data_IF_531266709981
#
_entry.id   IF_531266709981
#
_cell.length_a   1.000
_cell.length_b   1.000
_cell.length_c   1.000
_cell.angle_alpha   90.00
_cell.angle_beta   90.00
_cell.angle_gamma   90.00
#
_symmetry.space_group_name_H-M   'P 1'
#
loop_
_entity.id
_entity.type
_entity.pdbx_description
1 polymer ?
#
# COMPACT_ATOMS: atom_id res chain seq x y z
N UNK A 1 -9.59 13.89 -29.11
CA UNK A 1 -8.79 13.17 -28.19
C UNK A 1 -7.47 12.73 -28.58
N UNK A 2 -6.04 13.04 -28.12
CA UNK A 2 -5.01 12.90 -28.48
C UNK A 2 -4.40 12.20 -27.24
N UNK A 3 -3.55 10.71 -27.81
CA UNK A 3 -3.29 9.99 -27.09
C UNK A 3 -1.24 10.72 -27.07
N UNK A 4 -0.77 10.59 -25.41
CA UNK A 4 0.51 10.67 -25.02
C UNK A 4 1.45 9.63 -23.77
N UNK A 5 2.51 9.57 -24.28
CA UNK A 5 3.21 8.49 -23.07
C UNK A 5 4.18 9.17 -22.75
N UNK A 6 4.42 8.85 -21.05
CA UNK A 6 5.32 9.59 -20.68
C UNK A 6 6.31 8.38 -19.27
N UNK A 7 6.95 8.82 -19.34
CA UNK A 7 8.08 7.78 -17.99
C UNK A 7 7.31 9.03 -17.01
N UNK A 8 7.16 8.65 -15.67
CA UNK A 8 7.65 9.03 -14.49
C UNK A 8 8.99 8.74 -13.99
N UNK A 9 9.15 9.83 -12.98
CA UNK A 9 10.60 9.69 -12.13
C UNK A 9 10.63 10.69 -11.29
N UNK A 10 11.75 10.68 -10.56
CA UNK A 10 12.73 11.67 -9.78
C UNK A 10 12.69 12.90 -10.26
N UNK A 11 13.22 13.03 -11.36
CA UNK A 11 13.39 14.62 -12.31
C UNK A 11 11.80 14.73 -12.62
N UNK A 12 10.90 14.44 -12.60
CA UNK A 12 9.71 14.97 -13.39
C UNK A 12 9.07 14.09 -14.89
N UNK A 13 8.38 14.44 -15.23
CA UNK A 13 7.63 13.88 -16.55
C UNK A 13 8.73 13.63 -18.07
N UNK A 14 9.07 12.68 -18.61
CA UNK A 14 9.69 12.70 -19.90
C UNK A 14 8.71 11.84 -21.07
N UNK A 15 8.99 12.46 -22.24
CA UNK A 15 8.55 11.92 -23.41
C UNK A 15 9.19 10.93 -23.71
N UNK A 16 8.52 9.75 -24.16
CA UNK A 16 8.77 8.65 -24.98
C UNK A 16 9.51 8.48 -26.06
N UNK A 17 10.45 8.22 -26.72
CA UNK A 17 10.49 7.96 -28.38
C UNK A 17 10.44 7.33 -28.62
N UNK A 18 10.92 6.65 -30.04
CA UNK A 18 10.08 5.75 -30.64
C UNK A 18 10.98 4.47 -30.16
N UNK A 19 12.56 4.75 -30.06
CA UNK A 19 13.45 3.77 -29.32
C UNK A 19 13.22 3.15 -28.09
N UNK A 20 12.56 4.16 -27.72
CA UNK A 20 12.18 3.43 -26.65
C UNK A 20 10.95 2.64 -26.08
N UNK A 21 9.93 2.81 -27.59
CA UNK A 21 8.75 2.29 -27.31
C UNK A 21 8.90 0.88 -28.10
N UNK A 22 10.30 0.63 -28.67
CA UNK A 22 10.52 -0.53 -29.85
C UNK A 22 11.28 -1.79 -28.37
N UNK A 23 11.93 -0.77 -27.05
CA UNK A 23 12.55 -2.00 -26.09
C UNK A 23 11.84 -2.99 -25.60
N UNK A 24 12.20 -3.80 -25.23
CA UNK A 24 11.42 -5.15 -25.47
C UNK A 24 10.70 -5.01 -23.84
N UNK A 25 9.62 -5.33 -23.66
CA UNK A 25 8.30 -5.28 -22.34
C UNK A 25 8.95 -6.30 -21.32
N UNK A 26 9.57 -5.74 -20.29
CA UNK A 26 10.02 -6.89 -19.00
C UNK A 26 8.59 -7.22 -18.70
N UNK A 27 8.79 -8.75 -18.38
CA UNK A 27 7.48 -9.39 -17.07
C UNK A 27 8.36 -9.15 -15.61
N UNK A 28 7.68 -10.07 -14.68
CA UNK A 28 8.48 -10.33 -13.58
C UNK A 28 9.95 -10.74 -13.62
N UNK A 29 10.38 -10.00 -12.27
CA UNK A 29 12.24 -10.46 -12.22
C UNK A 29 12.78 -9.91 -13.45
N UNK A 30 12.44 -9.06 -13.83
CA UNK A 30 12.93 -8.04 -15.13
C UNK A 30 13.35 -8.73 -16.70
N UNK A 31 12.56 -9.68 -16.64
CA UNK A 31 12.82 -10.87 -17.89
C UNK A 31 12.10 -10.32 -18.96
N UNK A 32 13.24 -9.84 -20.14
CA UNK A 32 12.73 -9.49 -21.14
C UNK A 32 11.87 -10.54 -22.12
N UNK A 33 10.31 -10.14 -22.37
CA UNK A 33 9.36 -10.72 -23.24
C UNK A 33 9.73 -11.43 -24.54
N UNK A 34 9.92 -12.22 -25.78
CA UNK A 34 10.50 -12.74 -26.37
C UNK A 34 10.14 -12.13 -27.63
N UNK A 35 8.56 -11.13 -27.59
CA UNK A 35 8.21 -10.48 -29.14
C UNK A 35 7.53 -9.45 -28.30
N UNK A 36 6.99 -9.43 -27.24
CA UNK A 36 6.40 -7.76 -26.95
C UNK A 36 7.04 -6.37 -26.59
N UNK A 37 7.12 -5.59 -26.79
CA UNK A 37 7.74 -4.09 -26.62
C UNK A 37 7.00 -3.72 -25.69
N UNK A 38 7.60 -2.62 -25.03
CA UNK A 38 6.79 -1.47 -24.16
C UNK A 38 6.05 -0.75 -25.12
N UNK A 39 5.88 -0.18 -26.25
CA UNK A 39 5.13 0.40 -27.41
C UNK A 39 3.76 -0.62 -26.89
N UNK A 40 3.86 -1.69 -27.37
CA UNK A 40 3.03 -2.90 -27.44
C UNK A 40 2.08 -2.72 -25.79
N UNK A 41 2.87 -2.30 -24.51
CA UNK A 41 2.25 -1.97 -23.41
C UNK A 41 1.36 -0.86 -23.53
N UNK A 42 2.04 0.37 -23.44
CA UNK A 42 1.16 1.49 -23.74
C UNK A 42 0.07 1.65 -24.95
N UNK A 43 0.12 0.93 -26.02
CA UNK A 43 -0.94 1.07 -26.86
C UNK A 43 -2.24 0.29 -26.15
N UNK A 44 -1.97 -0.85 -25.62
CA UNK A 44 -2.56 -1.78 -24.75
C UNK A 44 -3.28 -1.15 -23.29
N UNK A 45 -2.71 -0.48 -22.73
CA UNK A 45 -3.13 0.03 -22.03
C UNK A 45 -3.84 2.05 -22.41
N UNK A 46 -3.85 2.03 -23.36
CA UNK A 46 -4.91 3.35 -24.34
C UNK A 46 -6.01 2.53 -24.77
N UNK A 47 -5.65 1.06 -25.20
CA UNK A 47 -7.05 0.42 -25.54
C UNK A 47 -7.85 0.41 -24.56
N UNK A 48 -7.39 0.12 -23.54
CA UNK A 48 -7.86 -0.74 -21.77
C UNK A 48 -9.02 0.88 -21.73
N UNK A 49 -8.65 2.15 -22.00
CA UNK A 49 -9.19 3.17 -21.80
C UNK A 49 -10.29 3.19 -22.54
N UNK A 50 -9.81 3.14 -24.05
CA UNK A 50 -11.01 3.64 -25.13
C UNK A 50 -11.44 2.65 -25.87
N UNK A 51 -11.79 1.61 -25.25
CA UNK A 51 -12.87 0.54 -26.02
C UNK A 51 -14.09 1.23 -27.33
N UNK A 52 -14.47 0.58 -27.95
CA UNK A 52 -15.79 1.37 -28.73
C UNK A 52 -16.74 1.88 -28.07
N UNK A 53 -17.03 1.32 -26.82
CA UNK A 53 -17.97 2.09 -26.00
C UNK A 53 -16.97 2.73 -24.89
N UNK A 54 -17.46 3.79 -25.24
CA UNK A 54 -16.53 4.76 -23.98
C UNK A 54 -17.36 5.16 -22.85
N UNK A 55 -18.75 3.91 -22.66
CA UNK A 55 -19.15 4.64 -21.77
C UNK A 55 -18.77 4.43 -20.09
N UNK A 56 -18.34 2.77 -20.22
CA UNK A 56 -17.77 2.50 -18.75
C UNK A 56 -16.25 3.41 -18.70
N UNK A 57 -15.86 4.13 -19.53
CA UNK A 57 -14.68 5.09 -18.83
C UNK A 57 -15.53 6.70 -18.44
N UNK A 58 -16.68 7.04 -19.19
CA UNK A 58 -16.96 7.81 -18.31
C UNK A 58 -17.60 7.94 -17.36
N UNK A 59 -18.60 6.80 -16.63
CA UNK A 59 -19.02 6.19 -15.64
C UNK A 59 -17.73 6.18 -14.09
N UNK A 60 -16.35 5.81 -14.66
CA UNK A 60 -15.54 5.98 -13.83
C UNK A 60 -15.08 7.30 -13.71
N UNK A 61 -15.33 8.01 -14.23
CA UNK A 61 -14.75 9.71 -14.42
C UNK A 61 -15.89 10.41 -13.47
N UNK A 62 -16.78 9.89 -13.80
CA UNK A 62 -18.23 10.33 -13.11
C UNK A 62 -18.27 10.37 -11.54
N UNK A 63 -17.74 8.93 -11.42
CA UNK A 63 -17.58 8.76 -9.97
C UNK A 63 -16.78 9.07 -9.33
N UNK A 64 -15.64 9.57 -9.62
CA UNK A 64 -14.35 10.83 -9.62
C UNK A 64 -14.31 11.85 -9.31
N UNK A 65 -15.46 12.52 -10.12
CA UNK A 65 -15.51 13.90 -9.95
C UNK A 65 -16.73 14.46 -9.72
N UNK A 66 -17.77 13.80 -9.79
CA UNK A 66 -19.12 13.96 -9.34
C UNK A 66 -20.05 14.50 -10.76
N UNK A 67 -19.34 14.75 -12.36
CA UNK A 67 -19.14 15.59 -12.85
C UNK A 67 -19.34 14.21 -13.93
N UNK A 68 -20.92 14.72 -14.95
CA UNK A 68 -21.31 13.46 -16.22
C UNK A 68 -20.26 14.16 -17.35
N UNK A 69 -19.64 13.02 -17.75
CA UNK A 69 -19.01 13.89 -19.53
C UNK A 69 -19.29 12.89 -20.44
N UNK A 70 -19.35 13.25 -21.36
CA UNK A 70 -19.59 12.83 -23.06
C UNK A 70 -18.69 12.59 -23.33
N UNK A 71 -18.08 11.46 -24.64
CA UNK A 71 -17.02 10.99 -25.60
C UNK A 71 -16.30 12.51 -26.62
N UNK A 72 -17.18 13.78 -26.38
CA UNK A 72 -16.87 14.88 -27.14
C UNK A 72 -16.18 15.74 -26.28
N UNK A 73 -15.85 15.65 -24.94
CA UNK A 73 -15.85 16.48 -23.69
C UNK A 73 -14.18 15.80 -23.72
N UNK A 74 -13.89 14.49 -24.08
CA UNK A 74 -12.61 14.17 -23.57
C UNK A 74 -11.66 14.65 -24.28
N UNK A 75 -10.38 15.71 -24.03
CA UNK A 75 -9.60 16.19 -24.90
C UNK A 75 -8.31 15.43 -25.22
N UNK A 76 -8.09 14.84 -24.37
CA UNK A 76 -6.51 14.24 -24.02
C UNK A 76 -6.20 13.23 -23.12
N UNK A 77 -5.37 12.06 -23.68
CA UNK A 77 -4.83 11.37 -22.61
C UNK A 77 -3.25 10.96 -22.32
N UNK A 78 -3.16 11.05 -21.33
CA UNK A 78 -1.54 10.75 -20.95
C UNK A 78 -1.19 9.82 -20.15
N UNK A 79 -0.51 8.49 -20.55
CA UNK A 79 -0.18 7.54 -19.72
C UNK A 79 1.24 7.39 -19.38
N UNK A 80 1.32 7.62 -18.11
CA UNK A 80 2.63 7.55 -17.75
C UNK A 80 2.84 6.13 -17.25
N UNK A 81 4.07 5.88 -17.40
CA UNK A 81 4.78 4.45 -16.54
C UNK A 81 5.29 5.09 -15.32
N UNK A 82 5.14 4.51 -14.40
CA UNK A 82 5.58 5.05 -12.44
C UNK A 82 6.24 3.82 -12.35
N UNK A 83 6.17 2.44 -11.86
CA UNK A 83 6.84 1.96 -12.23
C UNK A 83 6.69 0.50 -12.18
N UNK A 84 7.75 -0.38 -12.36
CA UNK A 84 7.76 -2.06 -12.72
C UNK A 84 7.92 -2.38 -11.22
N UNK A 85 6.75 -2.85 -11.10
CA UNK A 85 6.37 -3.55 -9.95
C UNK A 85 7.29 -5.39 -10.05
N UNK A 86 7.11 -5.99 -8.95
CA UNK A 86 7.62 -7.59 -9.34
C UNK A 86 6.41 -8.66 -9.85
N UNK A 87 5.44 -8.09 -9.80
CA UNK A 87 4.18 -8.73 -10.33
C UNK A 87 3.47 -7.76 -11.48
N UNK A 88 2.64 -6.77 -11.63
CA UNK A 88 2.59 -5.98 -12.66
C UNK A 88 3.14 -4.69 -12.78
N UNK A 89 2.35 -4.07 -13.59
CA UNK A 89 3.36 -2.73 -14.38
C UNK A 89 2.09 -1.33 -13.10
N UNK A 90 2.82 -0.54 -13.11
CA UNK A 90 1.78 0.47 -12.36
C UNK A 90 1.97 1.74 -13.60
N UNK A 91 0.92 2.38 -13.26
CA UNK A 91 1.05 3.44 -14.37
C UNK A 91 -0.24 4.26 -14.18
N UNK A 92 0.83 6.03 -14.12
CA UNK A 92 -0.31 6.95 -13.76
C UNK A 92 -1.41 7.16 -15.17
N UNK A 93 -2.36 7.93 -15.03
CA UNK A 93 -3.44 8.51 -16.22
C UNK A 93 -4.13 9.53 -16.12
N UNK A 94 -3.53 10.62 -16.90
CA UNK A 94 -3.88 11.90 -17.14
C UNK A 94 -5.37 11.97 -18.00
N UNK A 95 -6.49 12.03 -17.68
CA UNK A 95 -7.69 12.39 -18.37
C UNK A 95 -8.35 13.71 -18.54
N UNK A 96 -7.85 14.89 -19.17
CA UNK A 96 -8.14 16.14 -19.78
C UNK A 96 -9.44 15.90 -20.12
N UNK A 97 -10.62 16.58 -19.50
CA UNK A 97 -12.22 16.67 -20.12
C UNK A 97 -12.48 18.03 -19.54
N UNK A 98 -13.21 18.84 -20.49
CA UNK A 98 -13.79 20.28 -20.11
C UNK A 98 -13.01 20.85 -19.07
N UNK A 99 -11.58 21.86 -19.94
CA UNK A 99 -10.71 22.00 -18.64
C UNK A 99 -10.14 21.12 -17.32
N UNK A 100 -10.78 20.64 -17.07
CA UNK A 100 -10.17 19.66 -15.91
C UNK A 100 -9.42 18.29 -16.19
N UNK A 101 -8.52 17.93 -15.23
CA UNK A 101 -7.56 16.73 -15.33
C UNK A 101 -8.16 16.19 -14.11
N UNK A 102 -8.18 14.38 -14.27
CA UNK A 102 -8.69 13.78 -13.69
C UNK A 102 -7.83 12.88 -13.74
N UNK A 103 -6.92 12.53 -12.75
CA UNK A 103 -5.99 11.06 -12.56
C UNK A 103 -6.54 9.63 -12.03
N UNK A 104 -6.08 9.00 -12.81
CA UNK A 104 -6.29 7.69 -12.59
C UNK A 104 -4.75 6.53 -12.22
N UNK A 105 -4.86 5.47 -11.73
CA UNK A 105 -4.27 4.23 -11.66
C UNK A 105 -4.31 3.11 -12.37
N UNK A 106 -3.18 2.73 -13.59
CA UNK A 106 -3.87 1.73 -13.95
C UNK A 106 -2.57 0.67 -13.52
N UNK A 107 -3.37 -0.41 -13.36
CA UNK A 107 -2.35 -1.15 -12.69
C UNK A 107 -2.28 -2.95 -14.12
N UNK A 108 -0.96 -3.29 -14.28
CA UNK A 108 -1.41 -3.98 -15.99
C UNK A 108 -0.46 -5.21 -15.48
N UNK A 109 -1.16 -6.18 -15.58
CA UNK A 109 -0.64 -7.48 -15.63
C UNK A 109 -0.60 -8.68 -16.95
N UNK A 110 0.83 -9.05 -17.21
CA UNK A 110 0.85 -10.28 -18.71
C UNK A 110 0.81 -11.64 -18.10
N UNK A 111 1.42 -11.81 -17.19
CA UNK A 111 1.55 -13.37 -16.88
C UNK A 111 0.31 -13.83 -16.31
N UNK A 112 0.08 -15.06 -16.16
CA UNK A 112 -1.17 -15.51 -15.68
C UNK A 112 -1.32 -15.07 -14.21
N UNK A 113 0.41 -15.71 -13.52
CA UNK A 113 0.28 -15.77 -12.19
C UNK A 113 0.05 -14.05 -11.86
N UNK A 114 0.56 -12.91 -12.56
CA UNK A 114 0.35 -11.71 -12.02
C UNK A 114 -0.93 -10.59 -12.61
N UNK A 115 -1.78 -11.57 -13.40
CA UNK A 115 -3.20 -11.59 -14.05
C UNK A 115 -4.01 -11.90 -12.66
N UNK A 116 -3.73 -13.13 -11.78
CA UNK A 116 -4.64 -13.90 -10.93
C UNK A 116 -4.21 -12.89 -9.66
N UNK A 117 -3.04 -12.55 -9.30
CA UNK A 117 -2.70 -11.00 -8.41
C UNK A 117 -3.09 -10.25 -8.34
N UNK A 118 -3.34 -9.53 -9.21
CA UNK A 118 -3.87 -7.99 -10.02
C UNK A 118 -5.54 -8.29 -9.60
N UNK A 119 -6.12 -9.44 -10.13
CA UNK A 119 -7.87 -9.77 -9.77
C UNK A 119 -7.21 -10.14 -8.37
N UNK A 120 -7.11 -10.56 -7.60
CA UNK A 120 -7.36 -11.01 -6.09
C UNK A 120 -7.35 -9.65 -5.27
N UNK A 121 -6.17 -8.50 -5.64
CA UNK A 121 -6.46 -7.22 -5.12
C UNK A 121 -7.36 -6.31 -5.53
N UNK A 122 -7.77 -6.70 -7.05
CA UNK A 122 -9.04 -6.15 -7.76
C UNK A 122 -10.06 -6.22 -6.25
N UNK A 123 -10.24 -7.75 -6.40
CA UNK A 123 -11.53 -7.95 -5.47
C UNK A 123 -11.33 -7.75 -3.84
N UNK A 124 -10.42 -7.84 -3.28
CA UNK A 124 -10.04 -7.50 -2.12
C UNK A 124 -10.92 -5.97 -1.98
N UNK A 125 -9.85 -5.08 -2.60
CA UNK A 125 -10.30 -3.50 -3.19
C UNK A 125 -11.77 -3.15 -2.85
N UNK A 126 -12.51 -4.33 -3.73
CA UNK A 126 -14.00 -4.35 -3.79
C UNK A 126 -14.81 -4.48 -2.69
N UNK A 127 -14.22 -5.11 -1.51
CA UNK A 127 -14.93 -5.99 -0.68
C UNK A 127 -14.41 -4.88 0.41
N UNK A 128 -13.13 -4.59 0.43
CA UNK A 128 -12.79 -3.19 1.43
C UNK A 128 -13.74 -2.20 1.26
N UNK A 129 -13.57 -1.63 0.07
CA UNK A 129 -14.11 -0.19 -0.35
C UNK A 129 -16.27 -0.22 0.07
N UNK A 130 -16.59 -1.60 -0.13
CA UNK A 130 -18.11 -1.66 0.37
C UNK A 130 -18.58 -1.63 1.86
N UNK A 131 -17.26 -2.32 2.48
CA UNK A 131 -17.70 -2.41 4.08
C UNK A 131 -17.11 -1.17 5.24
N UNK A 132 -16.04 -0.59 4.30
CA UNK A 132 -15.00 0.46 5.38
C UNK A 132 -14.96 1.67 4.88
N UNK A 133 -14.12 2.69 5.60
CA UNK A 133 -13.98 4.14 4.45
C UNK A 133 -13.18 3.58 3.06
N UNK A 134 -13.67 4.05 2.08
CA UNK A 134 -13.65 3.75 0.73
C UNK A 134 -11.80 4.66 0.80
N UNK A 135 -12.32 6.24 1.04
CA UNK A 135 -11.20 6.76 1.01
C UNK A 135 -9.46 6.76 1.25
N UNK A 136 -9.70 5.84 2.75
CA UNK A 136 -7.74 5.42 2.82
C UNK A 136 -7.34 4.25 1.97
N UNK A 137 -7.77 3.76 1.19
CA UNK A 137 -7.46 2.49 -0.08
C UNK A 137 -7.77 3.26 -1.57
N UNK A 138 -7.10 2.18 -2.62
CA UNK A 138 -7.65 3.01 -3.66
C UNK A 138 -8.94 2.83 -4.47
N UNK A 139 -9.41 3.25 -4.40
CA UNK A 139 -11.34 3.03 -5.20
C UNK A 139 -10.85 1.79 -6.27
N UNK A 140 -11.85 0.73 -6.21
CA UNK A 140 -11.51 0.43 -7.39
C UNK A 140 -12.64 0.57 -8.53
N UNK A 141 -12.39 0.96 -9.86
CA UNK A 141 -13.19 1.52 -11.05
C UNK A 141 -13.78 0.34 -12.07
N UNK A 142 -12.47 0.04 -12.81
CA UNK A 142 -12.70 -1.26 -13.87
C UNK A 142 -11.61 -2.19 -14.13
N UNK A 143 -12.20 -2.85 -14.28
CA UNK A 143 -11.04 -3.67 -14.94
C UNK A 143 -11.25 -4.44 -16.48
N UNK A 144 -10.41 -4.60 -17.31
CA UNK A 144 -10.67 -5.24 -18.81
C UNK A 144 -9.44 -5.80 -19.50
N UNK A 145 -9.19 -6.69 -19.96
CA UNK A 145 -8.67 -7.58 -20.95
C UNK A 145 -8.35 -7.01 -22.02
N UNK A 146 -7.08 -7.23 -22.21
CA UNK A 146 -6.46 -6.21 -23.76
C UNK A 146 -5.97 -7.72 -24.40
N UNK A 147 -5.74 -7.92 -25.63
CA UNK A 147 -5.05 -9.00 -26.56
C UNK A 147 -3.89 -8.40 -27.09
N UNK A 148 -2.97 -8.52 -26.98
CA UNK A 148 -2.14 -8.03 -27.96
C UNK A 148 -1.04 -9.45 -28.40
N UNK A 149 0.22 -8.88 -29.09
CA UNK A 149 0.73 -9.79 -29.50
C UNK A 149 0.01 -10.56 -31.26
N UNK A 150 0.76 -11.63 -31.12
CA UNK A 150 0.81 -12.65 -32.87
C UNK A 150 0.16 -14.14 -31.49
N UNK A 151 0.12 -14.38 -30.57
CA UNK A 151 -0.65 -15.42 -30.32
C UNK A 151 -0.96 -15.80 -28.80
N UNK A 152 -2.37 -14.63 -28.73
CA UNK A 152 -3.28 -14.60 -27.98
C UNK A 152 -2.80 -14.11 -26.54
N UNK A 153 -1.60 -13.16 -26.23
CA UNK A 153 -1.44 -13.33 -24.95
C UNK A 153 -2.01 -11.71 -24.69
N UNK A 154 -2.42 -11.70 -23.13
CA UNK A 154 -3.37 -10.52 -23.04
C UNK A 154 -2.82 -9.58 -21.76
N UNK A 155 -2.98 -8.44 -21.60
CA UNK A 155 -3.03 -7.24 -20.30
C UNK A 155 -4.19 -7.66 -19.83
N UNK A 156 -4.36 -8.23 -18.55
CA UNK A 156 -5.28 -7.78 -17.49
C UNK A 156 -5.04 -6.49 -16.99
N UNK A 157 -5.68 -5.41 -17.02
CA UNK A 157 -5.66 -4.32 -16.35
C UNK A 157 -6.69 -4.01 -15.65
N UNK A 158 -6.37 -3.02 -14.47
CA UNK A 158 -7.24 -2.50 -13.35
C UNK A 158 -6.99 -1.35 -13.59
N UNK A 159 -8.19 -0.78 -13.23
CA UNK A 159 -8.21 0.88 -13.30
C UNK A 159 -8.97 1.15 -11.58
N UNK A 160 -7.95 1.76 -10.83
CA UNK A 160 -8.36 2.68 -9.72
C UNK A 160 -7.85 3.84 -9.63
N UNK A 161 -8.23 4.54 -8.36
CA UNK A 161 -8.11 6.36 -7.98
C UNK A 161 -6.79 5.83 -7.75
N UNK A 162 -6.49 7.41 -8.46
CA UNK A 162 -4.86 7.76 -8.01
C UNK A 162 -4.93 8.61 -6.78
N UNK A 163 -4.12 8.67 -6.03
CA UNK A 163 -3.44 9.39 -5.04
C UNK A 163 -3.01 10.85 -5.30
N UNK A 164 -3.70 11.86 -5.53
CA UNK A 164 -2.85 13.07 -5.97
C UNK A 164 -1.84 13.54 -4.85
N UNK A 165 -0.61 13.90 -5.12
CA UNK A 165 -0.21 14.71 -4.09
C UNK A 165 0.38 13.66 -2.90
N UNK A 166 0.22 12.18 -3.26
CA UNK A 166 0.97 11.61 -2.41
C UNK A 166 2.49 10.95 -3.04
N UNK A 167 3.46 11.01 -1.74
CA UNK A 167 4.50 10.39 -2.37
C UNK A 167 5.08 9.35 -1.53
N UNK A 168 5.24 8.00 -2.00
CA UNK A 168 6.56 7.39 -1.19
C UNK A 168 7.35 7.70 -0.38
N UNK A 169 7.76 6.87 0.76
CA UNK A 169 9.06 7.48 1.67
C UNK A 169 9.77 6.20 2.54
N UNK A 170 11.31 6.72 2.63
CA UNK A 170 11.62 4.97 2.94
C UNK A 170 12.20 5.55 4.04
N UNK A 171 13.08 4.69 5.17
CA UNK A 171 14.20 4.65 5.76
C UNK A 171 15.21 5.04 5.05
N UNK A 172 16.23 6.28 5.24
CA UNK A 172 17.42 6.54 4.66
C UNK A 172 18.93 6.60 5.55
N UNK A 173 18.63 6.19 6.99
CA UNK A 173 19.88 6.05 7.75
C UNK A 173 19.33 6.75 9.16
N UNK A 174 20.17 7.04 9.88
CA UNK A 174 20.11 7.34 11.04
C UNK A 174 21.29 8.81 11.47
N UNK A 175 20.46 9.65 11.73
CA UNK A 175 21.09 10.89 12.32
C UNK A 175 22.12 11.21 13.31
N UNK A 176 22.84 11.87 13.55
CA UNK A 176 23.83 11.82 14.53
C UNK A 176 23.20 11.81 16.45
N UNK A 177 22.01 11.60 16.50
CA UNK A 177 21.35 11.08 17.51
C UNK A 177 20.47 10.20 18.17
N UNK A 178 21.09 9.63 16.44
CA UNK A 178 20.72 7.76 16.59
C UNK A 178 19.30 7.92 15.74
N UNK A 179 18.53 9.00 15.57
CA UNK A 179 16.87 8.90 15.03
C UNK A 179 16.89 8.68 13.99
N UNK A 180 15.56 8.12 13.53
CA UNK A 180 15.58 7.58 12.20
C UNK A 180 15.48 8.69 11.00
N UNK A 181 16.50 9.02 9.90
CA UNK A 181 16.03 9.72 9.13
C UNK A 181 14.72 8.71 7.95
N UNK A 182 14.10 9.89 7.74
CA UNK A 182 12.83 9.04 6.63
C UNK A 182 13.17 10.61 5.66
N UNK A 183 13.01 9.80 4.28
CA UNK A 183 13.07 10.62 3.11
C UNK A 183 11.83 10.52 2.29
N UNK A 184 11.22 11.76 2.24
CA UNK A 184 9.93 11.90 1.64
C UNK A 184 10.45 11.98 -0.06
N UNK A 185 10.09 10.80 -0.89
CA UNK A 185 9.92 10.93 -2.34
C UNK A 185 9.33 12.20 -2.72
N UNK A 186 9.25 13.23 -2.84
CA UNK A 186 8.40 14.39 -3.13
C UNK A 186 8.85 14.53 -4.73
N UNK A 187 8.27 13.57 -5.62
CA UNK A 187 8.77 14.17 -7.31
C UNK A 187 8.24 15.54 -7.82
N UNK A 188 7.17 16.49 -7.17
CA UNK A 188 6.57 17.66 -7.52
C UNK A 188 8.00 18.90 -6.83
N UNK A 189 8.65 19.06 -5.03
CA UNK A 189 9.09 19.71 -4.69
C UNK A 189 10.55 18.99 -4.54
N UNK A 190 10.77 17.81 -4.90
CA UNK A 190 12.05 17.57 -5.05
C UNK A 190 12.08 16.36 -3.67
N UNK A 191 12.98 15.53 -3.20
CA UNK A 191 13.00 14.74 -2.31
C UNK A 191 13.40 15.54 -0.98
N UNK A 192 12.95 15.33 0.18
CA UNK A 192 12.87 16.10 1.20
C UNK A 192 12.86 15.08 2.48
N UNK A 193 13.74 15.53 3.79
CA UNK A 193 13.81 14.41 4.99
C UNK A 193 12.29 15.23 5.71
N UNK A 194 11.43 13.79 6.56
CA UNK A 194 10.67 14.19 7.41
C UNK A 194 11.37 15.15 8.82
N UNK A 195 10.56 15.34 9.33
CA UNK A 195 10.58 16.01 10.32
C UNK A 195 9.90 14.65 11.66
N UNK A 196 10.85 15.01 12.84
CA UNK A 196 10.57 14.00 13.80
C UNK A 196 9.01 13.52 13.83
N UNK A 197 7.93 14.56 14.18
CA UNK A 197 6.95 14.64 13.76
C UNK A 197 5.92 13.69 12.63
N UNK A 198 6.46 14.61 11.74
CA UNK A 198 5.85 13.48 10.68
C UNK A 198 6.86 11.87 10.61
N UNK A 199 7.30 11.93 11.11
CA UNK A 199 8.32 10.14 10.67
C UNK A 199 6.72 9.96 12.08
N UNK A 200 7.00 10.40 13.41
CA UNK A 200 6.01 9.09 14.56
C UNK A 200 4.20 9.61 13.85
N UNK A 201 4.02 10.50 12.60
CA UNK A 201 2.48 10.56 12.50
C UNK A 201 2.53 9.31 11.15
N UNK A 202 3.64 9.70 10.26
CA UNK A 202 3.75 8.38 9.29
C UNK A 202 3.28 6.89 10.00
N UNK A 203 4.04 6.44 10.99
CA UNK A 203 3.82 4.95 11.53
C UNK A 203 2.68 5.05 11.87
N UNK A 204 2.32 6.07 13.09
CA UNK A 204 1.04 6.01 13.65
C UNK A 204 -0.77 6.19 12.54
N UNK A 205 -0.24 6.90 11.70
CA UNK A 205 -1.75 6.64 10.79
C UNK A 205 -1.43 5.34 9.70
N UNK A 206 -0.15 4.75 9.26
CA UNK A 206 -0.28 3.59 8.60
C UNK A 206 -0.62 2.58 9.80
N UNK A 207 -0.63 2.53 10.75
CA UNK A 207 -1.12 1.67 11.96
C UNK A 207 -2.87 1.13 11.97
N UNK A 208 -2.99 2.97 12.45
CA UNK A 208 -4.40 3.18 12.39
C UNK A 208 -5.04 2.88 11.35
N UNK A 209 -4.57 3.18 9.56
CA UNK A 209 -5.43 2.49 8.72
C UNK A 209 -5.80 1.19 8.71
N UNK A 210 -4.69 0.22 9.22
CA UNK A 210 -4.46 -1.06 9.06
C UNK A 210 -5.40 -1.23 10.11
N UNK A 211 -5.76 -0.64 11.06
CA UNK A 211 -6.58 -1.32 12.25
C UNK A 211 -8.01 -1.33 12.12
N UNK A 212 -8.61 -0.17 11.06
CA UNK A 212 -9.47 -0.13 10.58
C UNK A 212 -10.25 -0.46 9.35
N UNK A 213 -9.19 -1.65 9.14
CA UNK A 213 -9.39 -2.58 8.21
C UNK A 213 -9.51 -3.88 8.60
N UNK A 214 -8.94 -4.23 10.15
CA UNK A 214 -8.98 -5.59 10.60
C UNK A 214 -10.41 -5.54 10.57
N UNK A 215 -10.78 -7.09 10.62
CA UNK A 215 -12.14 -7.48 10.86
C UNK A 215 -12.06 -8.50 12.06
N UNK A 216 -12.77 -8.19 13.59
CA UNK A 216 -12.55 -8.80 14.98
C UNK A 216 -13.50 -10.14 14.36
N UNK A 217 -13.95 -9.96 13.72
CA UNK A 217 -14.95 -11.90 13.86
C UNK A 217 -14.62 -12.64 12.84
N UNK A 218 -13.71 -12.19 11.76
CA UNK A 218 -12.70 -13.17 10.55
C UNK A 218 -11.56 -13.20 11.19
N UNK A 219 -11.20 -12.27 11.82
CA UNK A 219 -9.65 -11.97 12.15
C UNK A 219 -9.28 -11.70 11.06
N UNK A 220 -9.85 -11.65 9.73
CA UNK A 220 -9.05 -11.01 8.49
C UNK A 220 -8.67 -9.69 8.22
N UNK A 221 -7.57 -9.20 7.77
CA UNK A 221 -6.54 -8.04 7.82
C UNK A 221 -5.59 -7.97 6.52
N UNK A 222 -5.76 -7.03 5.89
CA UNK A 222 -4.77 -6.52 4.86
C UNK A 222 -3.41 -7.31 4.89
N UNK A 223 -3.27 -8.33 3.92
CA UNK A 223 -1.85 -9.15 3.73
C UNK A 223 -2.04 -9.21 2.41
N UNK A 224 -0.76 -9.76 2.13
CA UNK A 224 1.02 -8.70 2.22
C UNK A 224 1.09 -7.60 2.01
N UNK A 225 1.74 -6.98 2.62
CA UNK A 225 2.42 -5.16 2.62
C UNK A 225 3.33 -5.25 3.48
N UNK A 226 4.43 -3.90 2.72
CA UNK A 226 5.45 -3.47 2.90
C UNK A 226 6.20 -2.19 2.85
N UNK A 227 6.65 -1.49 3.76
CA UNK A 227 6.70 -0.56 2.82
C UNK A 227 8.36 -0.08 2.07
N UNK A 228 8.71 -0.69 2.44
CA UNK A 228 10.01 -0.92 0.62
C UNK A 228 8.97 -1.03 -0.33
N UNK A 229 8.14 -1.57 -0.25
CA UNK A 229 7.33 -2.10 -1.30
C UNK A 229 6.44 -0.51 -1.78
N UNK A 230 6.26 0.14 -1.24
CA UNK A 230 5.59 1.51 -1.19
C UNK A 230 4.15 1.90 -0.64
N UNK A 231 3.64 0.39 -0.27
CA UNK A 231 2.44 0.63 0.02
C UNK A 231 1.49 1.78 0.88
N UNK A 232 2.54 2.16 1.05
CA UNK A 232 1.85 3.45 2.11
C UNK A 232 2.44 4.49 1.46
N UNK A 233 1.27 5.94 1.02
CA UNK A 233 1.95 6.84 0.76
C UNK A 233 1.64 7.94 1.83
N UNK A 234 2.40 8.88 1.78
CA UNK A 234 2.04 9.89 2.67
C UNK A 234 2.11 11.30 1.71
N UNK A 235 1.08 12.56 1.93
CA UNK A 235 1.01 13.92 1.92
C UNK A 235 0.69 14.61 2.92
N UNK A 236 1.52 15.76 2.95
CA UNK A 236 1.68 16.65 4.58
C UNK A 236 1.24 18.27 3.52
N UNK A 237 0.28 18.93 4.06
CA UNK A 237 -0.09 19.91 3.67
C UNK A 237 -0.06 20.76 5.29
N UNK A 238 0.23 21.81 5.21
CA UNK A 238 0.02 22.57 6.12
C UNK A 238 0.34 22.20 7.15
N UNK A 239 1.41 21.41 7.56
CA UNK A 239 2.03 20.68 8.86
C UNK A 239 0.98 19.56 9.01
N UNK A 240 0.27 19.19 8.36
CA UNK A 240 -0.93 18.25 8.76
C UNK A 240 -0.53 16.81 7.90
N UNK A 241 -0.37 15.83 8.40
CA UNK A 241 0.18 14.24 7.52
C UNK A 241 -1.03 13.30 7.51
N UNK A 242 -1.14 13.00 6.10
CA UNK A 242 -1.86 12.29 5.93
C UNK A 242 -1.63 10.79 5.29
N UNK A 243 -2.25 9.58 5.14
CA UNK A 243 -1.62 8.70 4.77
C UNK A 243 -2.80 8.06 4.26
N UNK A 244 -2.23 7.26 3.05
CA UNK A 244 -2.79 6.57 2.27
C UNK A 244 -1.91 4.99 1.81
N UNK A 245 -2.88 4.14 1.90
CA UNK A 245 -2.73 2.78 1.83
C UNK A 245 -3.09 2.75 -0.16
N UNK A 246 -1.76 1.98 -0.94
CA UNK A 246 -1.87 2.09 -2.41
C UNK A 246 -2.67 0.48 -3.07
N UNK A 247 -2.12 -0.06 -2.15
CA UNK A 247 -2.56 -1.69 -2.57
C UNK A 247 -3.16 -2.25 -1.72
N UNK A 248 -4.07 -3.25 -1.77
CA UNK A 248 -4.42 -4.24 -0.96
C UNK A 248 -4.58 -6.29 -1.73
N UNK A 249 -3.73 -6.49 -1.70
CA UNK A 249 -2.99 -7.38 -2.61
C UNK A 249 -4.04 -8.93 -1.75
N UNK A 250 -4.06 -8.52 -0.80
CA UNK A 250 -5.12 -9.65 0.16
C UNK A 250 -6.25 -9.40 0.99
N UNK A 251 -6.55 -9.97 1.61
CA UNK A 251 -7.88 -9.90 2.61
C UNK A 251 -8.17 -11.19 3.22
N UNK A 252 -7.26 -11.83 4.53
CA UNK A 252 -7.56 -13.10 5.47
C UNK A 252 -6.77 -13.41 6.38
N UNK A 253 -7.48 -14.06 7.44
CA UNK A 253 -7.32 -14.40 8.48
C UNK A 253 -5.78 -14.52 8.98
N UNK A 254 -5.26 -14.21 9.93
CA UNK A 254 -3.97 -14.41 10.08
C UNK A 254 -2.76 -15.98 10.00
N UNK A 255 -2.25 -16.34 9.56
CA UNK A 255 -1.75 -17.33 9.47
C UNK A 255 -1.29 -18.31 10.90
N UNK A 256 -1.20 -17.36 11.95
CA UNK A 256 -1.50 -17.66 13.52
C UNK A 256 -2.13 -18.47 13.62
N UNK A 257 -3.39 -18.18 13.11
CA UNK A 257 -4.66 -18.97 13.72
C UNK A 257 -5.21 -20.01 13.14
N UNK A 258 -4.02 -20.38 12.30
CA UNK A 258 -4.94 -21.62 10.93
C UNK A 258 -4.66 -22.70 11.83
N UNK A 259 -4.03 -23.31 12.91
CA UNK A 259 -3.84 -24.51 13.99
C UNK A 259 -4.10 -24.48 14.98
N UNK A 260 -5.07 -23.97 15.50
CA UNK A 260 -5.68 -23.95 16.75
C UNK A 260 -7.16 -24.08 17.03
N UNK A 261 -7.84 -23.97 18.15
CA UNK A 261 -8.90 -23.22 18.19
C UNK A 261 -9.14 -21.78 18.27
N UNK A 262 -10.44 -21.52 17.26
CA UNK A 262 -10.52 -20.27 17.83
C UNK A 262 -9.81 -19.27 18.48
N UNK A 263 -9.16 -18.15 18.46
CA UNK A 263 -8.62 -17.72 20.05
C UNK A 263 -9.89 -16.62 20.00
N UNK A 264 -9.90 -16.45 21.54
CA UNK A 264 -10.47 -15.18 21.45
C UNK A 264 -10.39 -13.30 20.56
N UNK A 265 -11.49 -12.95 20.34
CA UNK A 265 -11.17 -12.09 19.52
C UNK A 265 -10.23 -11.09 20.08
N UNK A 266 -10.01 -10.48 21.63
CA UNK A 266 -9.10 -10.06 21.92
C UNK A 266 -7.76 -10.39 21.85
N UNK A 267 -7.67 -11.60 22.08
CA UNK A 267 -6.20 -12.25 21.95
C UNK A 267 -5.82 -12.18 19.99
N UNK A 268 -6.86 -12.41 19.55
CA UNK A 268 -6.11 -11.98 17.87
C UNK A 268 -6.12 -10.63 17.86
N UNK A 269 -6.67 -9.59 18.44
CA UNK A 269 -6.19 -8.10 18.00
C UNK A 269 -4.82 -7.94 18.54
N UNK A 270 -4.37 -8.89 20.38
CA UNK A 270 -3.17 -8.24 20.76
C UNK A 270 -2.44 -9.02 19.73
N UNK A 271 -2.53 -10.56 19.44
CA UNK A 271 -1.63 -11.09 18.07
C UNK A 271 -1.37 -9.78 16.41
N UNK A 272 -2.44 -9.46 16.28
CA UNK A 272 -2.91 -8.25 15.26
C UNK A 272 -1.67 -7.04 15.45
N UNK A 273 -1.85 -6.46 17.10
CA UNK A 273 -0.55 -5.59 17.33
C UNK A 273 1.13 -6.06 17.20
N UNK A 274 0.76 -7.07 17.54
CA UNK A 274 2.59 -7.58 17.84
C UNK A 274 2.80 -7.89 16.39
N UNK A 275 1.88 -8.34 15.55
CA UNK A 275 2.87 -8.33 13.79
C UNK A 275 2.80 -7.32 13.19
N UNK A 276 1.86 -6.08 13.58
CA UNK A 276 2.23 -4.70 12.91
C UNK A 276 3.23 -4.20 13.13
N UNK A 277 3.53 -4.37 15.13
CA UNK A 277 4.44 -3.76 15.37
C UNK A 277 5.93 -4.16 15.26
N UNK A 278 6.16 -5.11 14.44
CA UNK A 278 7.16 -5.46 14.00
C UNK A 278 7.53 -5.21 12.75
N UNK A 279 6.40 -5.83 11.86
CA UNK A 279 6.14 -4.85 10.07
C UNK A 279 6.26 -3.79 10.30
N UNK A 280 6.20 -2.73 10.51
CA UNK A 280 5.83 -1.09 10.87
C UNK A 280 7.50 -0.80 10.54
N UNK A 281 8.65 -1.51 11.38
CA UNK A 281 9.69 -1.19 11.66
C UNK A 281 10.60 -1.96 10.82
N UNK A 282 9.92 -2.93 9.36
CA UNK A 282 11.18 -3.25 8.64
C UNK A 282 10.47 -2.68 7.37
N UNK A 283 11.96 -2.07 6.94
CA UNK A 283 11.99 -1.46 5.92
C UNK A 283 13.21 -1.74 4.21
N UNK A 284 13.61 -1.23 3.29
CA UNK A 284 14.68 -1.32 2.98
C UNK A 284 15.16 0.29 2.79
N UNK A 285 16.42 0.43 2.90
CA UNK A 285 17.31 1.77 2.67
C UNK A 285 17.07 2.34 1.46
N UNK A 286 16.18 3.46 1.16
CA UNK A 286 16.12 3.88 -0.11
C UNK A 286 14.87 2.85 -0.95
N UNK A 287 14.67 2.71 -0.21
CA UNK A 287 13.02 1.22 -0.72
C UNK A 287 13.77 0.26 -1.26
N UNK A 288 15.13 0.36 -1.83
CA UNK A 288 15.82 -0.99 -2.77
C UNK A 288 17.22 -1.43 -2.00
N UNK A 289 17.86 -0.55 -0.68
CA UNK A 289 18.77 -1.00 -0.37
C UNK A 289 18.58 -2.08 0.70
N UNK A 290 19.55 -2.11 1.46
CA UNK A 290 20.06 -3.44 2.66
C UNK A 290 18.84 -2.90 3.30
N UNK A 291 17.99 -4.01 4.45
CA UNK A 291 17.18 -4.52 5.60
C UNK A 291 17.31 -3.14 6.11
N UNK A 292 16.57 -2.52 6.68
CA UNK A 292 16.69 -1.16 7.30
C UNK A 292 15.38 -1.67 8.72
N UNK A 293 15.51 -1.06 9.66
CA UNK A 293 14.69 -1.40 10.96
C UNK A 293 14.82 0.13 11.30
N UNK A 294 13.28 0.56 11.81
CA UNK A 294 12.97 1.78 12.38
C UNK A 294 13.26 1.61 14.16
N UNK A 295 13.74 2.83 14.03
CA UNK A 295 13.70 3.05 16.02
C UNK A 295 12.69 3.29 16.69
N UNK A 296 12.78 3.64 17.89
CA UNK A 296 11.68 3.45 18.93
C UNK A 296 10.36 4.12 18.44
N UNK A 297 10.40 5.24 17.71
CA UNK A 297 9.91 6.08 16.90
C UNK A 297 8.91 5.28 16.33
N UNK A 298 8.96 4.66 15.45
CA UNK A 298 8.41 3.56 14.57
C UNK A 298 7.22 2.66 15.32
N UNK A 299 7.86 2.23 17.03
CA UNK A 299 6.82 1.73 17.65
C UNK A 299 5.90 2.32 18.37
N UNK A 300 6.43 3.26 18.90
CA UNK A 300 5.82 4.19 19.60
C UNK A 300 4.29 4.77 18.74
N UNK A 301 4.68 5.16 17.66
CA UNK A 301 3.68 5.21 16.69
C UNK A 301 2.42 4.06 16.19
N UNK A 302 3.06 3.41 16.06
CA UNK A 302 2.11 1.79 15.98
C UNK A 302 1.40 1.73 16.54
N UNK A 303 1.95 1.98 17.97
CA UNK A 303 0.89 1.24 19.19
C UNK A 303 -0.22 2.35 19.77
N UNK A 304 -0.05 3.45 19.37
CA UNK A 304 -0.75 4.47 19.73
C UNK A 304 -1.97 5.05 18.20
N UNK A 305 -1.59 4.38 16.79
CA UNK A 305 -2.33 4.28 15.46
C UNK A 305 -3.00 3.06 16.29
N UNK A 306 -2.70 1.89 16.57
CA UNK A 306 -3.49 0.72 16.33
C UNK A 306 -4.60 1.29 17.91
N UNK A 307 -4.42 2.08 18.64
CA UNK A 307 -5.13 2.61 19.86
C UNK A 307 -6.31 3.35 19.54
N UNK A 308 -5.86 4.19 18.37
CA UNK A 308 -6.90 5.38 17.75
C UNK A 308 -7.62 4.70 16.65
N UNK A 309 -6.97 3.45 15.91
CA UNK A 309 -8.19 2.72 15.24
C UNK A 309 -8.72 1.64 15.78
N UNK A 310 -8.44 1.34 17.18
CA UNK A 310 -9.57 0.40 17.87
C UNK A 310 -10.63 1.40 18.64
N UNK A 311 -9.92 2.87 18.81
CA UNK A 311 -11.23 4.05 19.56
C UNK A 311 -12.30 4.07 18.39
N UNK A 312 -11.60 4.04 17.27
CA UNK A 312 -12.66 4.01 16.10
C UNK A 312 -13.38 3.10 15.71
N UNK A 313 -13.22 2.02 16.02
CA UNK A 313 -13.84 0.67 15.67
C UNK A 313 -15.08 0.42 16.80
N UNK A 314 -14.32 1.21 17.70
CA UNK A 314 -15.52 0.93 18.96
C UNK A 314 -16.73 2.16 18.84
N UNK A 315 -16.46 3.19 18.39
CA UNK A 315 -17.27 4.40 18.14
C UNK A 315 -17.98 4.07 16.63
N UNK A 316 -17.70 2.79 16.26
CA UNK A 316 -18.58 2.17 15.33
C UNK A 316 -19.59 1.31 15.61
N UNK A 317 -19.31 0.35 16.45
CA UNK A 317 -19.71 -0.96 16.84
C UNK A 317 -19.14 -1.87 16.37
N UNK A 318 -18.05 -1.75 15.94
CA UNK A 318 -17.22 -2.57 15.08
C UNK A 318 -16.03 -3.91 15.49
N UNK A 319 -16.34 -3.70 17.19
CA UNK A 319 -15.79 -4.40 17.91
C UNK A 319 -16.15 -5.59 18.71
N UNK A 320 -17.65 -5.75 18.48
CA UNK A 320 -17.86 -6.95 18.88
C UNK A 320 -18.11 -6.93 20.69
N UNK A 321 -18.40 -5.73 21.43
CA UNK A 321 -18.41 -5.69 22.69
C UNK A 321 -17.08 -5.63 23.44
N UNK A 322 -16.01 -5.78 22.42
CA UNK A 322 -14.96 -5.22 23.27
C UNK A 322 -14.59 -4.09 23.62
N UNK A 323 -14.07 -3.08 24.26
CA UNK A 323 -14.07 -2.10 24.89
C UNK A 323 -12.39 -1.71 24.70
N UNK A 324 -11.98 -0.31 24.25
CA UNK A 324 -10.59 0.02 24.00
C UNK A 324 -9.99 0.44 25.52
N UNK A 325 -10.48 0.39 26.98
CA UNK A 325 -10.26 0.01 28.05
C UNK A 325 -9.78 -1.51 28.39
N UNK A 326 -10.42 -2.34 27.94
CA UNK A 326 -10.25 -3.82 28.36
C UNK A 326 -8.97 -4.38 27.52
N UNK A 327 -9.16 -3.51 26.49
CA UNK A 327 -7.39 -3.82 25.33
C UNK A 327 -6.62 -3.42 26.01
N UNK A 328 -6.68 -2.03 26.15
CA UNK A 328 -4.97 -1.10 27.33
C UNK A 328 -4.91 -2.01 28.45
N UNK A 329 -6.04 -1.89 29.09
CA UNK A 329 -5.55 -2.98 30.54
C UNK A 329 -5.00 -4.07 30.35
N UNK A 330 -5.64 -5.14 29.29
CA UNK A 330 -4.71 -6.62 29.28
C UNK A 330 -3.63 -6.24 28.76
N UNK A 331 -2.74 -5.00 27.69
CA UNK A 331 -1.73 -4.79 27.48
C UNK A 331 -0.63 -3.84 28.57
N UNK A 332 -1.88 -3.53 29.29
CA UNK A 332 -0.77 -2.90 30.96
C UNK A 332 -0.30 -4.16 32.16
N UNK A 333 -1.21 -5.39 31.48
CA UNK A 333 -0.78 -6.21 32.72
C UNK A 333 0.20 -7.12 32.06
N UNK A 334 0.67 -6.97 30.82
CA UNK A 334 1.83 -7.82 30.44
C UNK A 334 3.26 -7.18 31.01
N UNK A 335 4.09 -8.05 31.45
CA UNK A 335 5.73 -7.62 31.87
C UNK A 335 6.28 -8.05 30.54
N UNK A 336 7.67 -7.26 30.30
CA UNK A 336 8.89 -7.43 29.03
C UNK A 336 8.59 -9.16 28.77
N UNK A 337 8.46 -9.94 29.35
CA UNK A 337 8.52 -11.82 29.61
C UNK A 337 7.51 -12.13 28.75
N UNK A 338 6.24 -11.23 28.62
CA UNK A 338 4.73 -12.15 27.76
C UNK A 338 5.01 -11.32 26.51
N UNK A 339 5.60 -10.18 26.61
CA UNK A 339 6.12 -9.61 25.19
C UNK A 339 6.83 -10.00 24.44
N UNK A 340 7.77 -11.04 24.96
CA UNK A 340 8.78 -11.60 24.25
C UNK A 340 7.92 -13.10 23.98
N UNK A 341 7.23 -13.46 24.56
CA UNK A 341 6.18 -14.96 24.39
C UNK A 341 5.86 -14.72 23.09
N UNK A 342 5.30 -13.32 23.09
CA UNK A 342 3.94 -12.91 22.19
C UNK A 342 4.54 -12.89 20.68
N UNK A 343 6.19 -12.59 21.33
CA UNK A 343 6.76 -12.11 19.74
C UNK A 343 7.17 -13.72 18.83
N UNK A 344 7.31 -15.10 19.38
CA UNK A 344 8.14 -15.69 19.26
C UNK A 344 6.80 -16.62 17.85
N UNK A 345 5.53 -16.75 18.31
CA UNK A 345 4.84 -17.08 17.18
C UNK A 345 4.91 -16.29 15.87
N UNK A 346 5.13 -15.03 16.24
CA UNK A 346 4.90 -13.88 15.07
C UNK A 346 6.50 -14.03 14.07
N UNK A 347 7.36 -13.95 15.18
CA UNK A 347 8.87 -14.50 14.52
C UNK A 347 8.90 -15.70 13.26
N UNK A 348 8.54 -17.08 14.01
CA UNK A 348 8.09 -18.01 13.68
C UNK A 348 7.34 -17.91 11.85
N UNK A 349 6.27 -16.84 12.14
CA UNK A 349 5.73 -16.68 10.95
C UNK A 349 6.34 -16.06 9.83
N UNK A 350 6.88 -15.17 10.25
CA UNK A 350 7.80 -13.98 9.53
C UNK A 350 9.24 -14.59 9.01
N UNK A 351 9.40 -15.85 9.83
CA UNK A 351 10.62 -16.92 9.05
C UNK A 351 10.27 -17.40 7.97
N UNK A 352 9.59 -18.08 7.86
CA UNK A 352 8.26 -19.08 6.98
C UNK A 352 8.12 -17.88 5.49
N UNK A 353 7.75 -16.67 5.69
CA UNK A 353 7.29 -15.50 4.62
C UNK A 353 8.59 -14.91 4.04
N UNK A 354 9.32 -14.47 4.80
CA UNK A 354 10.49 -13.78 4.46
C UNK A 354 11.79 -14.11 5.06
N UNK A 355 12.56 -14.75 4.87
CA UNK A 355 13.77 -14.68 6.04
C UNK A 355 14.64 -14.13 5.88
N UNK A 356 14.62 -13.05 5.33
CA UNK A 356 15.69 -11.29 5.38
C UNK A 356 14.91 -10.50 6.52
N UNK A 357 13.69 -10.75 6.21
CA UNK A 357 13.15 -9.51 7.57
C UNK A 357 13.25 -10.60 8.96
N UNK A 358 13.14 -11.97 9.11
CA UNK A 358 13.18 -12.73 10.36
C UNK A 358 14.55 -12.71 10.91
N UNK A 359 16.09 -12.55 9.96
CA UNK A 359 16.96 -12.43 10.62
C UNK A 359 17.19 -10.92 11.12
N UNK A 360 16.48 -10.18 10.70
CA UNK A 360 16.36 -8.58 11.11
C UNK A 360 15.75 -8.96 12.16
N UNK A 361 14.21 -8.88 12.76
CA UNK A 361 13.84 -9.63 13.77
C UNK A 361 14.33 -9.98 14.88
N UNK A 362 15.17 -10.86 14.52
CA UNK A 362 15.50 -12.14 15.38
C UNK A 362 17.19 -11.07 16.17
N UNK A 363 17.84 -10.62 15.49
CA UNK A 363 19.03 -9.58 16.09
C UNK A 363 18.44 -8.39 16.86
N UNK A 364 17.14 -7.96 16.47
CA UNK A 364 16.18 -7.21 17.53
C UNK A 364 15.38 -7.24 18.72
N UNK A 365 14.98 -8.69 18.53
CA UNK A 365 13.78 -8.92 18.83
C UNK A 365 13.20 -8.68 20.72
N UNK A 366 14.44 -9.04 21.67
CA UNK A 366 14.63 -7.96 23.09
C UNK A 366 14.52 -6.42 22.51
N UNK A 367 15.52 -6.13 22.25
CA UNK A 367 14.86 -4.29 22.17
C UNK A 367 13.53 -3.66 21.69
N UNK A 368 13.06 -4.73 20.70
CA UNK A 368 11.38 -4.61 20.00
C UNK A 368 10.80 -4.98 21.33
N UNK A 369 10.93 -5.91 22.21
CA UNK A 369 10.15 -6.21 22.98
C UNK A 369 9.86 -5.10 24.46
N UNK A 370 11.31 -4.59 24.45
CA UNK A 370 11.01 -3.41 25.40
C UNK A 370 11.22 -2.25 24.74
N UNK A 371 10.77 -1.94 23.46
CA UNK A 371 10.32 -0.69 22.96
C UNK A 371 8.88 -0.94 22.85
N UNK A 372 7.97 -2.11 22.43
CA UNK A 372 6.74 -2.05 22.53
C UNK A 372 5.86 -2.17 23.94
N UNK A 373 6.90 -2.12 25.27
CA UNK A 373 6.29 -2.77 26.75
C UNK A 373 6.40 -1.07 27.15
N UNK A 374 7.47 -0.32 26.78
CA UNK A 374 7.64 1.19 27.07
C UNK A 374 6.38 1.57 26.42
N UNK A 375 6.18 1.49 24.72
CA UNK A 375 4.99 2.57 23.98
C UNK A 375 3.96 2.05 24.92
N UNK A 376 3.26 0.87 25.30
CA UNK A 376 2.49 -0.17 25.65
C UNK A 376 1.67 1.09 27.18
N UNK A 377 2.49 1.38 27.74
CA UNK A 377 2.82 2.06 29.00
C UNK A 377 2.96 3.49 29.50
N UNK A 378 3.33 4.13 27.86
CA UNK A 378 3.28 5.45 27.94
C UNK A 378 2.20 5.85 27.31
N UNK A 379 1.03 4.62 27.10
CA UNK A 379 -0.01 5.30 26.51
C UNK A 379 -0.99 5.30 27.86
N UNK A 380 -1.90 6.43 27.88
CA UNK A 380 -2.90 7.04 28.84
C UNK A 380 -4.20 6.49 27.89
N UNK A 381 -5.24 5.99 29.22
CA UNK A 381 -6.55 5.66 28.48
C UNK A 381 -7.50 6.89 28.24
#
# INVERSE_FOLDING_TARGET
MKISFLFGGPGGERSIDEEELALPYRVGNFKEHPFLTLGDYFRAAASALLEEDTQPLLVCLEALSGVSFTRKDLEKVVVRSEKHGAVYHVASIDIHAEGRKIRLGLNGALSSSGAAQLENEYQTLELLSSRINPSLIPMPLRKTKVTVGKKGEYFLFALVRWFDDYHEWHLTGTDWRNEDIVTLWDTTTGYRRASSEEVYDIFRLSSKILTLYYDVFSFSQIRPWHHAAGDFVVRIRNGITDIRLVSARGYSPSPLFQLSARPSPIVALVYFLIEISVRMRIDRFEGTGSSAWAGKVGCYGTVDGFLEGIKELEANDRLEGIHLTDIVSLLNSFEIKEFLNLLEPVADMISIENPEDYNLLAARIEDHAHDLYEAVRACRP
#
